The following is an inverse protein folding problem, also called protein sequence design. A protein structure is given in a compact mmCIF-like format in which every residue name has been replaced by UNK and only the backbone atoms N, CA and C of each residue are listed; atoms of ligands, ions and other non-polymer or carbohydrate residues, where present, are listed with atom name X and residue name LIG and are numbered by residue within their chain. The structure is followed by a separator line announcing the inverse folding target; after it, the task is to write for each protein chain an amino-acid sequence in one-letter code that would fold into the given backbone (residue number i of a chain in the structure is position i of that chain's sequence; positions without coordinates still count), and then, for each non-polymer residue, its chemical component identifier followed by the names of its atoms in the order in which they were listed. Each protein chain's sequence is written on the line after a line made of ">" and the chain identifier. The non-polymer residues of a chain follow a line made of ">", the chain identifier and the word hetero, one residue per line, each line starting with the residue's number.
data_IF_403605099385
#
_entry.id   IF_403605099385
#
_cell.length_a   1.000
_cell.length_b   1.000
_cell.length_c   1.000
_cell.angle_alpha   90.00
_cell.angle_beta   90.00
_cell.angle_gamma   90.00
#
_symmetry.space_group_name_H-M   'P 1'
#
loop_
_entity.id
_entity.type
_entity.pdbx_description
1 polymer ?
#
# COMPACT_ATOMS: atom_id res chain seq x y z
N UNK A 1 -3.11 -2.81 2.08
CA UNK A 1 -1.85 -2.94 2.53
C UNK A 1 -2.33 -1.29 4.00
N UNK A 2 -2.55 -1.81 5.32
CA UNK A 2 -2.67 -0.44 5.78
C UNK A 2 -1.48 -0.25 6.56
N UNK A 3 -1.18 1.26 6.63
CA UNK A 3 -0.11 1.99 7.56
C UNK A 3 -0.69 2.98 8.06
N UNK A 4 -0.34 2.91 9.55
CA UNK A 4 -0.33 4.08 9.98
C UNK A 4 1.32 4.95 10.48
N UNK A 5 0.65 5.92 9.65
CA UNK A 5 2.28 7.03 9.36
C UNK A 5 1.63 8.05 10.97
N UNK A 6 2.88 8.78 12.02
CA UNK A 6 2.96 9.72 12.62
C UNK A 6 4.09 10.43 12.76
N UNK A 7 3.57 12.04 12.75
CA UNK A 7 4.55 12.95 12.18
C UNK A 7 4.78 13.86 13.83
N UNK A 8 6.13 14.14 13.40
CA UNK A 8 6.55 15.35 14.68
C UNK A 8 5.71 16.71 14.78
N UNK A 9 5.01 17.09 13.06
CA UNK A 9 4.18 18.34 13.59
C UNK A 9 2.68 17.63 12.62
N UNK A 10 1.64 18.21 12.69
CA UNK A 10 0.25 17.99 12.04
C UNK A 10 0.68 18.26 10.35
N UNK A 11 0.23 16.90 9.72
CA UNK A 11 0.93 16.99 8.53
C UNK A 11 -0.30 17.39 8.05
N UNK A 12 -0.36 18.47 6.35
CA UNK A 12 -1.54 18.58 5.57
C UNK A 12 -0.33 18.88 4.15
N UNK A 13 0.91 18.21 3.96
CA UNK A 13 1.15 18.12 2.56
C UNK A 13 0.21 16.87 1.77
N UNK A 14 0.77 15.87 1.10
CA UNK A 14 0.80 14.72 0.24
C UNK A 14 1.48 13.42 0.19
N UNK A 15 1.06 12.34 -0.09
CA UNK A 15 1.42 11.30 -0.45
C UNK A 15 0.66 10.46 -0.91
N UNK A 16 1.88 9.79 -2.01
CA UNK A 16 1.00 9.28 -3.14
C UNK A 16 2.18 7.83 -3.15
N UNK A 17 1.55 6.97 -4.13
CA UNK A 17 2.74 5.68 -4.59
C UNK A 17 3.34 6.27 -5.90
N UNK A 18 4.85 5.79 -6.12
CA UNK A 18 6.08 6.15 -6.54
C UNK A 18 5.15 5.11 -7.94
N UNK A 19 5.07 6.19 -9.36
CA UNK A 19 4.43 5.90 -10.57
C UNK A 19 3.22 5.94 -10.25
N UNK A 20 2.40 6.45 -9.20
CA UNK A 20 0.54 6.31 -9.25
C UNK A 20 0.12 7.96 -9.27
N UNK A 21 1.08 8.96 -9.25
CA UNK A 21 0.69 10.17 -8.83
C UNK A 21 -0.72 10.57 -9.64
N UNK A 22 -1.03 9.88 -10.16
CA UNK A 22 -2.17 10.45 -10.98
C UNK A 22 -3.23 9.55 -10.69
N UNK A 23 -2.69 8.29 -10.19
CA UNK A 23 -4.69 7.62 -9.55
C UNK A 23 -4.76 8.02 -8.36
N UNK A 24 -6.00 8.42 -8.18
CA UNK A 24 -6.94 9.33 -6.58
C UNK A 24 -6.72 7.93 -5.83
N UNK A 25 -6.52 6.80 -6.13
CA UNK A 25 -6.41 5.62 -5.03
C UNK A 25 -5.30 5.26 -4.66
N UNK A 26 -4.14 5.69 -5.12
CA UNK A 26 -3.05 5.69 -5.02
C UNK A 26 -2.60 7.10 -4.09
N UNK A 27 -3.39 8.09 -3.99
CA UNK A 27 -2.95 9.32 -2.99
C UNK A 27 -4.07 9.36 -2.20
N UNK A 28 -3.14 9.98 -1.10
CA UNK A 28 -3.67 10.88 0.36
C UNK A 28 -3.11 11.95 0.79
N UNK A 29 -4.13 13.09 0.69
CA UNK A 29 -4.10 14.17 1.45
C UNK A 29 -3.96 14.41 2.70
N UNK A 30 -2.89 15.33 3.24
CA UNK A 30 -2.96 15.26 4.53
C UNK A 30 -3.99 16.25 5.48
N UNK A 31 -4.80 15.95 6.36
CA UNK A 31 -5.95 16.33 7.40
C UNK A 31 -5.34 17.21 7.97
N UNK A 32 -4.20 17.89 8.32
CA UNK A 32 -3.50 18.55 9.20
C UNK A 32 -3.73 17.79 10.43
N UNK A 33 -3.52 16.81 10.96
CA UNK A 33 -2.97 15.72 12.22
C UNK A 33 -1.82 14.66 12.56
N UNK A 34 -1.50 14.56 13.00
CA UNK A 34 0.12 14.38 13.20
C UNK A 34 -0.05 12.83 13.19
N UNK A 35 -1.16 11.86 12.90
CA UNK A 35 -1.38 10.70 12.66
C UNK A 35 -2.55 10.51 11.05
N UNK A 36 -1.83 9.70 10.46
CA UNK A 36 -2.38 9.57 9.44
C UNK A 36 -2.50 7.82 8.82
N UNK A 37 -3.70 7.17 8.47
CA UNK A 37 -4.15 6.18 8.21
C UNK A 37 -4.00 5.96 6.44
N UNK A 38 -3.10 5.27 6.10
CA UNK A 38 -3.07 5.10 4.28
C UNK A 38 -3.33 3.59 4.11
N UNK A 39 -4.13 3.53 3.00
CA UNK A 39 -4.54 2.57 2.55
C UNK A 39 -4.23 2.11 1.40
N UNK A 40 -3.44 1.49 1.46
CA UNK A 40 -2.73 0.84 -0.67
C UNK A 40 -3.18 -0.60 -0.88
N UNK A 41 -4.14 -0.17 -1.72
CA UNK A 41 -5.11 -1.40 -2.82
C UNK A 41 -3.65 -1.95 -3.54
N UNK A 42 -3.71 -3.17 -3.10
CA UNK A 42 -2.96 -4.24 -3.65
C UNK A 42 -2.82 -4.55 -5.03
N UNK A 43 -4.26 -5.11 -5.86
CA UNK A 43 -5.43 -5.08 -6.64
C UNK A 43 -6.48 -3.87 -7.30
N UNK A 44 -5.68 -3.51 -8.39
CA UNK A 44 -7.24 -2.28 -8.91
C UNK A 44 -8.38 -4.01 -9.62
N UNK A 45 -9.13 -2.68 -10.13
CA UNK A 45 -10.46 -3.44 -10.52
C UNK A 45 -10.51 -4.34 -11.53
N UNK A 46 -9.32 -4.31 -12.84
CA UNK A 46 -8.58 -4.94 -13.68
C UNK A 46 -8.43 -6.10 -13.18
N UNK A 47 -7.73 -6.53 -11.54
CA UNK A 47 -7.40 -7.54 -11.70
C UNK A 47 -5.33 -7.37 -11.57
N UNK A 48 -5.31 -6.24 -12.34
CA UNK A 48 -3.35 -6.25 -11.98
C UNK A 48 -3.14 -5.38 -11.10
N UNK A 49 -2.07 -5.02 -10.59
CA UNK A 49 -1.34 -4.45 -9.40
C UNK A 49 -1.56 -2.92 -9.34
N UNK A 50 -1.80 -2.36 -8.64
CA UNK A 50 -2.24 -0.71 -8.33
C UNK A 50 -1.16 -0.24 -7.55
N UNK A 51 -0.79 0.79 -7.84
CA UNK A 51 -0.41 1.86 -6.66
C UNK A 51 1.52 1.42 -7.09
N UNK A 52 1.50 0.92 -8.38
CA UNK A 52 3.55 0.86 -8.22
C UNK A 52 4.04 -0.14 -7.81
N UNK A 53 2.86 -1.70 -7.07
CA UNK A 53 2.82 -2.26 -6.22
C UNK A 53 4.48 -3.02 -7.60
N UNK A 54 5.12 -3.85 -6.56
CA UNK A 54 5.68 -5.16 -6.98
C UNK A 54 5.61 -6.00 -6.15
N UNK A 55 5.29 -7.74 -7.01
CA UNK A 55 5.47 -8.96 -6.30
C UNK A 55 6.49 -9.42 -6.62
N UNK A 56 7.03 -9.89 -5.56
CA UNK A 56 8.68 -10.85 -5.93
C UNK A 56 7.83 -12.65 -5.77
N UNK A 57 7.23 -12.86 -6.69
CA UNK A 57 6.57 -14.61 -6.41
C UNK A 57 7.22 -15.14 -5.59
N UNK A 58 8.77 -15.20 -5.97
CA UNK A 58 9.68 -16.45 -5.33
C UNK A 58 9.72 -16.08 -3.61
N UNK A 59 9.23 -15.13 -2.81
CA UNK A 59 9.08 -15.18 -1.74
C UNK A 59 7.75 -14.40 -1.00
N UNK A 60 6.63 -14.02 -2.03
CA UNK A 60 5.90 -13.71 -1.36
C UNK A 60 5.78 -12.35 -1.25
N UNK A 61 6.97 -11.43 -0.90
CA UNK A 61 7.17 -10.29 -1.11
C UNK A 61 6.11 -9.10 -2.01
N UNK A 62 5.49 -8.15 -1.19
CA UNK A 62 4.64 -6.95 -1.41
C UNK A 62 5.76 -6.05 -1.51
N UNK A 63 6.03 -5.11 -2.61
CA UNK A 63 6.74 -3.97 -2.11
C UNK A 63 5.81 -2.84 -2.88
N UNK A 64 5.79 -1.51 -2.27
CA UNK A 64 5.29 -0.27 -2.48
C UNK A 64 6.16 0.65 -1.88
N UNK A 65 6.20 1.25 -3.18
CA UNK A 65 7.12 2.80 -2.77
C UNK A 65 5.69 4.02 -2.19
N UNK A 66 6.24 4.62 -1.16
CA UNK A 66 5.61 6.06 -1.01
C UNK A 66 6.49 7.03 -0.84
N UNK A 67 5.91 8.74 -1.75
CA UNK A 67 6.60 9.41 -1.84
C UNK A 67 5.59 10.82 -0.87
N UNK A 68 6.28 11.24 0.27
CA UNK A 68 5.53 12.24 1.29
C UNK A 68 6.44 13.34 0.57
N UNK A 69 5.13 14.23 0.55
CA UNK A 69 5.55 15.45 -0.06
C UNK A 69 4.95 16.98 0.87
N UNK A 70 5.98 17.67 1.83
CA UNK A 70 5.15 18.67 2.90
C UNK A 70 4.02 19.55 2.14
N UNK A 71 4.22 19.55 0.45
CA UNK A 71 3.23 20.24 0.02
C UNK A 71 2.44 19.81 -1.24
N UNK A 72 1.17 20.43 -1.25
CA UNK A 72 -0.07 20.10 -1.94
C UNK A 72 0.57 20.80 -3.44
N UNK A 73 0.84 20.15 -4.42
CA UNK A 73 0.55 20.02 -5.60
C UNK A 73 1.85 20.80 -6.76
N UNK A 74 3.30 20.24 -5.48
CA UNK A 74 4.27 20.73 -5.95
C UNK A 74 5.34 19.63 -5.30
N UNK A 75 6.11 19.33 -6.83
CA UNK A 75 7.16 18.42 -6.74
C UNK A 75 8.43 19.24 -6.73
N UNK A 76 8.96 19.27 -5.05
CA UNK A 76 9.96 20.06 -4.85
C UNK A 76 11.05 19.09 -3.97
N UNK A 77 12.33 19.21 -4.24
CA UNK A 77 13.64 19.22 -3.80
C UNK A 77 13.16 18.80 -1.99
N UNK A 78 13.31 17.89 -1.11
CA UNK A 78 13.01 17.65 -0.03
C UNK A 78 12.05 16.53 -0.20
N UNK A 79 11.37 15.78 -0.93
CA UNK A 79 10.36 14.77 -0.21
C UNK A 79 11.09 13.58 0.12
N UNK A 80 10.45 12.77 1.00
CA UNK A 80 10.48 11.62 1.94
C UNK A 80 10.15 10.67 1.17
N UNK A 81 11.17 9.65 1.05
CA UNK A 81 10.62 8.40 0.24
C UNK A 81 11.01 7.20 1.08
N UNK A 82 9.37 6.64 1.14
CA UNK A 82 9.18 5.25 2.41
C UNK A 82 8.90 3.71 1.23
N UNK A 83 9.99 3.19 1.39
CA UNK A 83 9.54 2.00 0.79
C UNK A 83 8.58 0.47 2.34
N UNK A 84 7.72 0.35 1.62
CA UNK A 84 7.22 -0.59 1.97
C UNK A 84 7.06 -2.03 2.07
N UNK A 85 7.24 -2.83 2.94
CA UNK A 85 7.32 -4.33 2.10
C UNK A 85 6.76 -5.09 3.18
N UNK A 86 5.68 -6.07 2.73
CA UNK A 86 4.89 -7.23 3.04
C UNK A 86 5.56 -8.77 3.05
N UNK A 87 5.36 -9.55 3.61
CA UNK A 87 5.62 -10.86 3.15
C UNK A 87 4.28 -11.48 3.52
N UNK A 88 4.00 -12.10 2.07
CA UNK A 88 2.51 -12.87 2.60
C UNK A 88 3.64 -14.39 2.45
N UNK A 89 3.26 -15.43 3.69
CA UNK A 89 3.48 -16.58 3.70
C UNK A 89 1.83 -17.22 3.48
N UNK A 90 2.09 -17.66 2.51
CA UNK A 90 1.08 -18.71 2.07
C UNK A 90 0.99 -20.28 2.90
N UNK A 91 0.27 -20.47 3.64
CA UNK A 91 0.34 -21.41 4.30
C UNK A 91 -0.46 -22.36 3.15
N UNK A 92 -0.13 -23.30 2.48
CA UNK A 92 -1.40 -24.40 1.39
C UNK A 92 -1.78 -25.43 2.38
N UNK A 93 -3.02 -25.09 3.14
CA UNK A 93 -3.69 -25.90 3.86
C UNK A 93 -4.59 -26.84 2.59
N UNK A 94 -4.10 -28.25 2.70
CA UNK A 94 -5.06 -29.11 1.91
C UNK A 94 -6.11 -29.68 2.78
N UNK A 95 -6.78 -29.31 2.51
CA UNK A 95 -8.23 -30.16 3.02
C UNK A 95 -8.96 -31.33 2.55
N UNK A 96 -8.39 -32.31 2.87
CA UNK A 96 -9.49 -33.84 2.55
C UNK A 96 -10.60 -33.82 3.37
N UNK A 97 -11.89 -34.08 2.62
CA UNK A 97 -12.96 -34.17 2.95
C UNK A 97 -12.97 -35.61 2.58
N UNK A 98 -12.93 -36.08 3.44
CA UNK A 98 -13.72 -37.72 3.75
C UNK A 98 -15.58 -37.85 3.15
N UNK A 99 -15.56 -38.58 1.91
CA UNK A 99 -16.80 -38.47 1.55
C UNK A 99 -18.04 -39.01 2.46
N UNK A 100 -19.16 -38.38 2.41
CA UNK A 100 -20.02 -38.60 3.26
C UNK A 100 -21.27 -39.81 2.31
N UNK A 101 -20.70 -41.07 2.82
CA UNK A 101 -21.41 -41.53 2.26
C UNK A 101 -23.15 -41.68 3.19
N UNK A 102 -24.14 -41.20 2.57
CA UNK A 102 -25.59 -41.58 2.84
C UNK A 102 -26.09 -42.51 2.78
N UNK A 103 -26.02 -43.26 3.70
CA UNK A 103 -26.67 -44.48 3.97
C UNK A 103 -28.26 -44.55 3.91
#
# INVERSE_FOLDING_TARGET
>A
MDIQLEFDEPFSGIIFADKAYNDSACRWDGKYNIKMNVSIPIFGSDGSYACGIKLQQKTGEITSMLIISPMKNILVDGVTNLQIRCLYATNDITITMAGLQLV
#
